data_IF_220876645015
#
_entry.id   IF_220876645015
#
_cell.length_a   1.000
_cell.length_b   1.000
_cell.length_c   1.000
_cell.angle_alpha   90.00
_cell.angle_beta   90.00
_cell.angle_gamma   90.00
#
_symmetry.space_group_name_H-M   'P 1'
#
loop_
_entity.id
_entity.type
_entity.pdbx_description
1 polymer ?
#
# COMPACT_ATOMS: atom_id res chain seq x y z
N UNK A 1 2.45 -15.65 26.32
CA UNK A 1 2.31 -14.47 25.62
C UNK A 1 2.29 -13.05 26.55
N UNK A 2 3.16 -12.09 26.27
CA UNK A 2 3.35 -11.10 26.59
C UNK A 2 2.07 -9.93 25.95
N UNK A 3 1.77 -8.77 26.25
CA UNK A 3 1.21 -7.84 25.84
C UNK A 3 1.50 -7.32 24.79
N UNK A 4 2.72 -7.35 24.52
CA UNK A 4 3.91 -7.09 23.58
C UNK A 4 3.63 -7.71 22.49
N UNK A 5 3.65 -9.17 22.90
CA UNK A 5 3.11 -9.77 21.34
C UNK A 5 2.10 -10.24 21.04
N UNK A 6 0.79 -9.57 21.38
CA UNK A 6 -0.17 -9.37 20.94
C UNK A 6 -0.58 -8.25 20.23
N UNK A 7 0.15 -7.07 20.54
CA UNK A 7 0.03 -5.75 20.01
C UNK A 7 1.09 -5.39 19.01
N UNK A 8 2.36 -6.76 18.43
CA UNK A 8 2.73 -6.94 17.82
C UNK A 8 1.97 -7.56 16.61
N UNK A 9 0.98 -8.90 17.06
CA UNK A 9 0.54 -9.37 16.45
C UNK A 9 -0.84 -8.93 15.68
N UNK A 10 -1.58 -8.05 16.40
CA UNK A 10 -2.85 -7.09 15.81
C UNK A 10 -1.96 -5.92 14.70
N UNK A 11 -0.68 -5.77 15.00
CA UNK A 11 -0.29 -4.41 13.80
C UNK A 11 0.50 -5.11 12.81
N UNK A 12 0.74 -6.34 12.97
CA UNK A 12 1.36 -7.14 11.61
C UNK A 12 -0.21 -7.18 10.68
N UNK A 13 -1.40 -8.18 11.30
CA UNK A 13 -2.68 -8.03 10.73
C UNK A 13 -2.88 -7.10 10.00
N UNK A 14 -3.15 -5.92 10.74
CA UNK A 14 -3.27 -4.86 10.54
C UNK A 14 -2.60 -4.02 9.02
N UNK A 15 -1.28 -4.30 9.05
CA UNK A 15 -0.40 -3.77 7.87
C UNK A 15 -0.70 -4.55 6.64
N UNK A 16 -0.59 -6.11 7.19
CA UNK A 16 -1.22 -7.02 5.98
C UNK A 16 -2.43 -6.79 5.06
N UNK A 17 -3.65 -6.70 6.04
CA UNK A 17 -4.43 -5.79 5.48
C UNK A 17 -4.79 -4.77 4.65
N UNK A 18 -3.87 -3.44 4.71
CA UNK A 18 -3.44 -2.83 3.96
C UNK A 18 -2.71 -2.64 3.06
N UNK A 19 -1.51 -4.07 2.88
CA UNK A 19 -0.72 -4.26 1.75
C UNK A 19 -1.81 -5.03 0.69
N UNK A 20 -2.88 -5.59 1.59
CA UNK A 20 -4.22 -6.78 0.66
C UNK A 20 -4.67 -5.23 -0.10
N UNK A 21 -5.41 -4.49 0.42
CA UNK A 21 -5.57 -3.37 0.05
C UNK A 21 -4.90 -2.63 -1.09
N UNK A 22 -4.15 -2.33 -0.85
CA UNK A 22 -2.83 -2.22 -2.26
C UNK A 22 -2.98 -2.89 -3.47
N UNK A 23 -3.01 -4.03 -3.17
CA UNK A 23 -2.89 -4.63 -4.04
C UNK A 23 -4.11 -4.95 -4.98
N UNK A 24 -5.45 -5.00 -4.27
CA UNK A 24 -7.06 -4.92 -4.95
C UNK A 24 -6.79 -3.72 -5.70
N UNK A 25 -6.29 -2.35 -4.81
CA UNK A 25 -6.71 -1.12 -6.01
C UNK A 25 -5.95 -1.16 -7.26
N UNK A 26 -4.66 -1.60 -6.65
CA UNK A 26 -3.90 -1.94 -8.42
C UNK A 26 -4.77 -2.83 -9.57
N UNK A 27 -4.96 -3.52 -8.99
CA UNK A 27 -5.52 -5.19 -9.93
C UNK A 27 -6.72 -4.15 -10.50
N UNK A 28 -7.52 -3.91 -9.36
CA UNK A 28 -8.67 -3.39 -10.15
C UNK A 28 -8.83 -1.70 -10.91
N UNK A 29 -7.04 -1.07 -10.89
CA UNK A 29 -7.08 -0.06 -12.24
C UNK A 29 -6.20 -0.34 -13.24
N UNK A 30 -6.18 -2.01 -13.21
CA UNK A 30 -5.84 -2.46 -14.12
C UNK A 30 -4.40 -3.04 -14.36
N UNK A 31 -3.88 -3.08 -13.38
CA UNK A 31 -2.46 -3.37 -13.57
C UNK A 31 -1.93 -4.75 -13.26
N UNK A 32 -1.56 -5.58 -14.12
CA UNK A 32 -1.16 -7.11 -13.75
C UNK A 32 0.18 -7.19 -12.79
N UNK A 33 0.85 -6.79 -13.21
CA UNK A 33 2.64 -6.75 -12.55
C UNK A 33 2.97 -6.16 -11.88
N UNK A 34 3.05 -6.31 -10.89
CA UNK A 34 2.99 -5.05 -9.65
C UNK A 34 4.24 -6.04 -8.03
N UNK A 35 4.91 -5.15 -7.50
CA UNK A 35 5.43 -5.93 -6.30
C UNK A 35 5.19 -4.44 -5.41
N UNK A 36 4.96 -5.32 -4.29
CA UNK A 36 4.46 -4.43 -2.92
C UNK A 36 5.66 -4.55 -2.13
N UNK A 37 6.91 -3.25 -1.49
CA UNK A 37 7.63 -3.66 -0.62
C UNK A 37 7.40 -2.29 0.74
N UNK A 38 7.44 -3.30 1.58
CA UNK A 38 7.52 -2.38 3.04
C UNK A 38 8.40 -1.63 3.13
N UNK A 39 8.71 -0.36 3.43
CA UNK A 39 10.11 0.55 3.24
C UNK A 39 10.24 0.33 4.77
N UNK A 40 9.26 0.68 5.61
CA UNK A 40 9.60 1.43 7.09
C UNK A 40 8.67 0.24 8.10
N UNK A 41 9.18 0.02 9.25
CA UNK A 41 8.96 -1.04 10.43
C UNK A 41 8.14 -0.07 11.23
N UNK A 42 8.61 1.29 11.22
CA UNK A 42 7.77 2.09 12.57
C UNK A 42 6.44 2.86 12.06
N UNK A 43 6.79 3.04 10.47
CA UNK A 43 5.97 3.72 9.65
C UNK A 43 5.33 3.21 8.77
N UNK A 44 3.25 3.02 8.20
CA UNK A 44 3.15 2.44 6.97
C UNK A 44 3.56 3.01 5.98
N UNK A 45 4.66 2.80 5.34
CA UNK A 45 4.86 2.99 4.26
C UNK A 45 5.31 1.90 2.84
N UNK A 46 5.01 2.03 1.79
CA UNK A 46 5.26 1.36 1.04
C UNK A 46 6.17 1.36 -0.37
N UNK A 47 6.61 0.80 -0.82
CA UNK A 47 7.15 1.03 -1.97
C UNK A 47 6.41 -0.01 -2.89
N UNK A 48 5.75 0.82 -4.77
CA UNK A 48 5.22 -0.74 -5.25
C UNK A 48 6.37 -0.28 -6.53
N UNK A 49 6.50 -1.47 -7.07
CA UNK A 49 6.79 -1.81 -8.43
C UNK A 49 6.04 -1.97 -9.46
N UNK A 50 5.49 -0.80 -10.31
CA UNK A 50 4.69 -1.59 -11.80
C UNK A 50 5.13 -1.28 -13.10
N UNK A 51 4.16 -2.29 -13.28
CA UNK A 51 4.53 -2.49 -15.06
C UNK A 51 3.49 -1.56 -15.86
N UNK A 52 3.48 0.04 -15.85
CA UNK A 52 2.70 1.20 -16.59
C UNK A 52 3.42 2.06 -17.42
N UNK A 53 3.34 2.50 -18.15
CA UNK A 53 3.62 3.45 -18.53
C UNK A 53 4.05 4.78 -18.03
N UNK A 54 4.80 5.53 -17.79
CA UNK A 54 4.92 6.47 -16.95
C UNK A 54 3.63 7.80 -17.44
N UNK A 55 3.24 7.69 -18.32
CA UNK A 55 1.88 8.58 -18.39
C UNK A 55 0.89 7.77 -17.78
N UNK A 56 0.44 6.84 -17.45
CA UNK A 56 -0.25 5.94 -16.85
C UNK A 56 0.25 6.26 -15.41
N UNK A 57 1.49 6.28 -15.00
CA UNK A 57 2.12 6.38 -13.52
C UNK A 57 1.44 7.68 -12.40
N UNK A 58 1.14 8.68 -13.10
CA UNK A 58 0.14 9.56 -11.89
C UNK A 58 -1.09 9.19 -12.08
N UNK A 59 -1.93 8.79 -12.88
CA UNK A 59 -3.16 8.05 -12.61
C UNK A 59 -3.34 7.35 -11.93
N UNK A 60 -2.67 6.34 -12.03
CA UNK A 60 -2.54 5.17 -11.06
C UNK A 60 -2.19 5.86 -9.50
N UNK A 61 -1.11 6.36 -9.14
CA UNK A 61 -1.04 7.09 -7.98
C UNK A 61 -1.98 7.78 -7.30
N UNK A 62 -2.65 8.51 -8.04
CA UNK A 62 -3.79 9.37 -7.80
C UNK A 62 -5.04 8.71 -7.48
N UNK A 63 -5.48 7.22 -8.65
CA UNK A 63 -6.54 6.59 -8.15
C UNK A 63 -5.84 5.55 -6.74
N UNK A 64 -5.08 5.03 -6.35
CA UNK A 64 -4.77 4.29 -5.17
C UNK A 64 -4.77 5.27 -3.99
N UNK A 65 -4.17 6.42 -4.05
CA UNK A 65 -3.98 7.46 -2.73
C UNK A 65 -5.42 7.59 -2.69
N UNK A 66 -6.53 7.94 -3.67
CA UNK A 66 -8.28 8.12 -3.35
C UNK A 66 -8.82 7.24 -2.71
N UNK A 67 -8.80 5.84 -3.13
CA UNK A 67 -8.82 4.42 -2.54
C UNK A 67 -8.27 4.24 -1.29
N UNK A 68 -7.16 4.51 -1.04
CA UNK A 68 -6.73 4.51 0.45
C UNK A 68 -7.14 5.43 1.36
N UNK A 69 -7.31 6.49 0.87
CA UNK A 69 -8.42 8.05 1.81
C UNK A 69 -9.81 7.81 2.03
N UNK A 70 -10.48 6.98 1.44
CA UNK A 70 -11.67 6.24 1.61
C UNK A 70 -11.79 5.05 2.25
N UNK A 71 -10.85 4.24 2.06
CA UNK A 71 -11.04 3.05 3.49
C UNK A 71 -10.25 3.21 4.35
N UNK A 72 -9.37 3.80 4.44
CA UNK A 72 -8.57 3.82 5.89
C UNK A 72 -8.59 5.48 6.45
N UNK A 73 -8.68 6.76 5.46
CA UNK A 73 -9.06 7.86 6.28
C UNK A 73 -7.23 8.51 5.90
N UNK A 74 -7.51 9.65 6.68
CA UNK A 74 -6.29 10.83 6.17
C UNK A 74 -5.30 9.79 7.34
N UNK A 75 -4.00 10.36 6.78
CA UNK A 75 -2.89 9.87 7.53
C UNK A 75 -2.22 8.21 8.09
N UNK A 76 -3.43 7.46 7.75
CA UNK A 76 -2.97 6.12 8.27
C UNK A 76 -1.72 5.41 7.53
N UNK A 77 -1.74 5.58 6.20
CA UNK A 77 -0.57 5.34 4.92
C UNK A 77 0.26 6.63 4.96
N UNK A 78 1.10 6.69 5.82
CA UNK A 78 2.73 7.84 5.72
C UNK A 78 2.75 8.28 4.29
N UNK A 79 3.28 6.86 3.26
CA UNK A 79 3.36 7.56 1.94
C UNK A 79 3.03 5.88 1.41
N UNK A 80 2.82 6.46 -0.12
CA UNK A 80 2.83 5.31 -1.01
C UNK A 80 4.42 5.66 -2.45
N UNK A 81 5.06 5.33 -2.59
CA UNK A 81 5.67 5.46 -3.79
C UNK A 81 5.41 4.55 -4.78
N UNK A 82 5.04 5.06 -6.34
CA UNK A 82 5.15 4.32 -7.61
C UNK A 82 6.36 3.95 -8.38
N UNK A 83 7.23 3.42 -8.17
CA UNK A 83 8.39 3.00 -9.78
C UNK A 83 8.01 2.27 -11.12
N UNK A 84 8.05 2.45 -11.86
CA UNK A 84 8.01 1.79 -13.00
C UNK A 84 9.13 0.96 -13.31
N UNK A 85 9.03 -0.23 -13.81
CA UNK A 85 10.28 -0.86 -14.66
C UNK A 85 10.49 -0.15 -15.82
#
# INVERSE_FOLDING_TARGET
MTYEDYMQGDVIVSVQAIEELLACTIEDYGVRHYRIKRMDWEEIAFSVKVDVSATSLHALYQHVRQQLKIQLGDDVVSYVQFVTR
#
